data_IF_453476696790
#
_entry.id   IF_453476696790
#
_cell.length_a   1.000
_cell.length_b   1.000
_cell.length_c   1.000
_cell.angle_alpha   90.00
_cell.angle_beta   90.00
_cell.angle_gamma   90.00
#
_symmetry.space_group_name_H-M   'P 1'
#
loop_
_entity.id
_entity.type
_entity.pdbx_description
1 polymer ?
#
# COMPACT_ATOMS: atom_id res chain seq x y z
N UNK A 1 -1.32 0.89 4.36
CA UNK A 1 -2.03 0.54 3.60
C UNK A 1 -2.51 -0.66 3.17
N UNK A 2 -3.55 -0.86 2.53
CA UNK A 2 -3.78 -2.02 2.01
C UNK A 2 -2.92 -3.03 1.12
N UNK A 3 -2.61 -2.04 0.00
CA UNK A 3 -1.87 -2.26 -1.37
C UNK A 3 -0.84 -2.63 -0.75
N UNK A 4 -0.09 -1.57 0.13
CA UNK A 4 1.09 -2.20 0.82
C UNK A 4 1.46 -3.28 1.88
N UNK A 5 0.20 -3.83 2.49
CA UNK A 5 0.06 -5.45 2.57
C UNK A 5 0.16 -6.55 1.78
N UNK A 6 -0.35 -5.87 0.51
CA UNK A 6 -0.93 -7.01 -0.32
C UNK A 6 0.86 -7.30 -1.23
N UNK A 7 1.53 -6.34 -1.67
CA UNK A 7 3.01 -6.63 -2.19
C UNK A 7 4.27 -6.89 -1.21
N UNK A 8 3.65 -6.86 -0.09
CA UNK A 8 4.88 -7.30 1.27
C UNK A 8 4.09 -8.41 1.10
N UNK A 9 3.54 -8.91 1.35
CA UNK A 9 2.67 -10.54 1.31
C UNK A 9 2.88 -11.05 0.16
N UNK A 10 3.20 -10.74 -1.19
CA UNK A 10 3.56 -11.44 -2.14
C UNK A 10 5.21 -11.21 -2.39
N UNK A 11 5.98 -10.00 -1.79
CA UNK A 11 7.13 -10.83 -1.72
C UNK A 11 8.07 -11.32 -0.82
N UNK A 12 7.09 -11.68 0.59
CA UNK A 12 7.30 -12.78 1.47
C UNK A 12 7.14 -14.23 1.13
N UNK A 13 6.07 -14.45 0.52
CA UNK A 13 5.91 -15.61 -0.28
C UNK A 13 6.88 -16.13 -1.73
N UNK A 14 7.45 -14.97 -2.79
CA UNK A 14 8.54 -15.43 -3.08
C UNK A 14 9.73 -15.10 -2.40
N UNK A 15 9.70 -14.74 -1.21
CA UNK A 15 10.84 -14.87 -0.24
C UNK A 15 11.89 -13.98 -0.67
N UNK A 16 11.84 -12.49 -1.34
CA UNK A 16 12.75 -11.68 -2.07
C UNK A 16 12.63 -10.80 -0.96
N UNK A 17 14.21 -10.99 -0.41
CA UNK A 17 14.57 -9.44 0.73
C UNK A 17 14.81 -8.18 0.09
N UNK A 18 13.72 -7.24 1.03
CA UNK A 18 13.56 -6.37 0.76
C UNK A 18 13.56 -5.15 2.00
N UNK A 19 13.56 -4.10 1.73
CA UNK A 19 13.70 -2.94 2.85
C UNK A 19 12.46 -2.47 2.87
N UNK A 20 11.25 -2.59 4.05
CA UNK A 20 10.71 -1.75 3.82
C UNK A 20 10.89 -0.12 4.37
N UNK A 21 10.28 0.63 3.95
CA UNK A 21 10.46 2.52 4.46
C UNK A 21 8.98 2.89 4.85
N UNK A 22 8.96 3.85 5.81
CA UNK A 22 7.55 4.11 6.46
C UNK A 22 7.43 5.27 5.42
N UNK A 23 6.28 5.60 4.51
CA UNK A 23 5.73 6.65 3.55
C UNK A 23 5.16 8.08 4.13
N UNK A 24 6.70 8.55 5.24
CA UNK A 24 6.39 10.13 6.29
C UNK A 24 6.11 10.91 4.99
N UNK A 25 5.93 12.28 5.64
CA UNK A 25 5.47 13.37 4.83
C UNK A 25 6.57 13.66 3.98
N UNK A 26 7.64 13.68 4.72
CA UNK A 26 9.64 13.14 3.78
C UNK A 26 9.45 12.84 2.59
N UNK A 27 9.17 11.39 2.97
CA UNK A 27 9.35 10.17 1.90
C UNK A 27 8.54 10.75 0.39
N UNK A 28 7.68 10.95 0.89
CA UNK A 28 6.73 11.37 -0.02
C UNK A 28 7.31 12.69 -0.77
N UNK A 29 7.89 13.78 0.09
CA UNK A 29 8.59 14.93 -1.00
C UNK A 29 9.78 14.13 -1.79
N UNK A 30 10.71 13.55 -0.96
CA UNK A 30 11.73 12.91 -1.51
C UNK A 30 11.71 11.95 -2.38
N UNK A 31 11.12 11.11 -2.11
CA UNK A 31 11.14 9.80 -2.93
C UNK A 31 10.21 9.39 -3.81
N UNK A 32 9.03 9.63 -3.62
CA UNK A 32 8.02 9.67 -4.17
C UNK A 32 7.55 10.51 -5.06
N UNK A 33 7.21 11.47 -4.78
CA UNK A 33 6.55 12.75 -5.08
C UNK A 33 7.35 12.94 -7.46
N UNK A 34 9.17 13.00 -6.42
CA UNK A 34 9.95 12.97 -7.78
C UNK A 34 9.57 11.95 -8.83
N UNK A 35 9.35 10.35 -8.54
CA UNK A 35 9.42 9.54 -8.85
C UNK A 35 8.44 9.38 -9.78
N UNK A 36 7.13 9.73 -9.50
CA UNK A 36 5.34 8.99 -9.29
C UNK A 36 5.14 10.36 -10.23
N UNK A 37 5.42 11.83 -9.44
CA UNK A 37 4.47 13.02 -9.90
C UNK A 37 2.82 13.42 -9.10
N UNK A 38 2.79 12.11 -8.23
CA UNK A 38 1.25 12.71 -7.48
C UNK A 38 1.45 10.96 -5.87
N UNK A 39 1.02 11.66 -4.81
CA UNK A 39 1.23 11.08 -3.49
C UNK A 39 0.33 9.31 -3.33
N UNK A 40 0.82 8.64 -3.90
CA UNK A 40 0.44 7.61 -3.95
C UNK A 40 1.70 6.40 -2.99
N UNK A 41 0.69 5.19 -2.57
CA UNK A 41 1.63 4.38 -1.80
C UNK A 41 0.86 2.85 -2.01
N UNK A 42 1.70 1.53 -2.29
CA UNK A 42 2.97 1.77 -2.38
C UNK A 42 4.08 2.48 -3.58
N UNK A 43 4.71 2.06 -3.37
CA UNK A 43 6.20 2.39 -4.54
C UNK A 43 6.91 1.43 -4.15
N UNK A 44 7.47 0.90 -4.94
CA UNK A 44 8.59 -0.18 -5.03
C UNK A 44 9.54 0.33 -5.65
N UNK A 45 10.75 0.34 -5.56
CA UNK A 45 12.21 0.86 -6.18
C UNK A 45 12.96 -0.63 -6.37
N UNK A 46 13.71 -1.00 -7.63
CA UNK A 46 14.37 -2.34 -8.03
C UNK A 46 15.41 -1.81 -7.60
N UNK A 47 16.93 -2.98 -7.32
CA UNK A 47 17.84 -2.72 -7.53
C UNK A 47 18.69 -1.75 -8.22
N UNK A 48 18.01 -1.24 -9.67
CA UNK A 48 18.64 -0.98 -10.35
C UNK A 48 17.88 0.17 -10.35
N UNK A 49 17.12 0.78 -10.17
CA UNK A 49 16.31 2.09 -9.87
C UNK A 49 14.88 2.41 -10.74
N UNK A 50 14.67 0.90 -11.30
CA UNK A 50 13.23 1.04 -12.07
C UNK A 50 12.31 1.04 -10.35
N UNK A 51 11.20 2.21 -10.95
CA UNK A 51 10.00 2.47 -9.85
C UNK A 51 8.79 1.67 -10.59
N UNK A 52 8.34 1.12 -9.51
CA UNK A 52 7.09 0.29 -9.96
C UNK A 52 5.55 0.77 -8.64
N UNK A 53 4.89 1.26 -9.44
CA UNK A 53 3.91 1.76 -9.14
C UNK A 53 2.43 0.98 -9.57
N UNK A 54 1.10 0.75 -8.76
CA UNK A 54 0.35 -0.34 -8.64
C UNK A 54 0.99 -1.39 -7.92
N UNK A 55 -0.12 -2.29 -7.49
CA UNK A 55 0.35 -3.41 -7.57
C UNK A 55 0.50 -4.61 -7.62
N UNK A 56 -0.76 -4.80 -8.60
CA UNK A 56 -0.79 -5.80 -9.93
C UNK A 56 0.40 -5.49 -10.66
N UNK A 57 0.71 -4.32 -11.49
CA UNK A 57 1.81 -4.10 -12.58
C UNK A 57 2.83 -4.70 -11.51
N UNK A 58 3.38 -4.86 -10.29
CA UNK A 58 4.26 -4.59 -9.78
C UNK A 58 4.68 -6.23 -9.74
N UNK A 59 3.41 -7.22 -9.41
CA UNK A 59 3.50 -8.65 -8.99
C UNK A 59 3.94 -9.09 -10.59
N UNK A 60 2.90 -8.46 -12.18
CA UNK A 60 3.22 -9.20 -13.00
C UNK A 60 5.41 -9.05 -13.12
N UNK A 61 5.37 -7.65 -13.30
CA UNK A 61 6.61 -7.60 -13.29
C UNK A 61 7.74 -8.01 -12.88
N UNK A 62 7.49 -8.20 -11.37
CA UNK A 62 8.23 -9.35 -10.54
C UNK A 62 8.07 -10.83 -10.41
N UNK A 63 6.74 -11.71 -11.06
CA UNK A 63 6.48 -12.44 -11.07
C UNK A 63 7.49 -13.03 -12.72
N UNK A 64 7.68 -12.14 -13.57
CA UNK A 64 8.08 -12.50 -14.84
C UNK A 64 10.15 -12.69 -13.86
N UNK A 65 10.52 -12.08 -13.66
CA UNK A 65 11.67 -11.83 -12.55
C UNK A 65 12.32 -13.00 -11.85
N UNK A 66 11.12 -13.57 -11.20
CA UNK A 66 10.97 -14.19 -9.98
C UNK A 66 10.28 -15.33 -10.12
N UNK A 67 10.19 -16.49 -10.81
CA UNK A 67 8.81 -17.37 -11.77
C UNK A 67 8.94 -18.43 -10.69
N UNK A 68 9.52 -18.53 -9.55
CA UNK A 68 9.10 -19.91 -8.76
C UNK A 68 9.15 -19.10 -6.94
N UNK A 69 8.18 -19.82 -6.37
CA UNK A 69 7.10 -20.77 -6.30
C UNK A 69 6.16 -19.96 -7.51
N UNK A 70 5.31 -19.71 -8.48
CA UNK A 70 4.11 -19.64 -8.92
C UNK A 70 2.87 -18.92 -8.33
N UNK A 71 2.23 -17.76 -8.14
CA UNK A 71 1.54 -17.17 -7.63
C UNK A 71 0.37 -17.23 -8.09
N UNK A 72 0.12 -17.65 -9.62
CA UNK A 72 -1.06 -17.61 -10.07
C UNK A 72 -0.51 -19.20 -10.95
N UNK A 73 -2.26 -19.35 -10.51
CA UNK A 73 -2.53 -21.09 -11.59
C UNK A 73 -2.43 -20.70 -12.98
N UNK A 74 -1.47 -22.15 -13.55
CA UNK A 74 -1.00 -22.10 -15.56
C UNK A 74 -2.29 -22.22 -16.13
N UNK A 75 -3.32 -23.04 -15.06
CA UNK A 75 -4.54 -23.35 -15.88
C UNK A 75 -5.92 -22.18 -15.77
N UNK A 76 -5.89 -21.93 -16.81
CA UNK A 76 -6.98 -20.75 -17.51
C UNK A 76 -8.32 -20.28 -16.79
N UNK A 77 -9.10 -21.39 -16.12
CA UNK A 77 -9.95 -20.86 -15.10
C UNK A 77 -9.27 -20.31 -13.89
N UNK A 78 -8.62 -21.64 -13.36
CA UNK A 78 -8.14 -20.83 -11.85
C UNK A 78 -7.14 -19.77 -12.07
N UNK A 79 -6.88 -19.27 -12.91
CA UNK A 79 -6.11 -18.02 -13.17
C UNK A 79 -6.83 -16.43 -13.00
N UNK A 80 -8.19 -17.15 -14.57
CA UNK A 80 -9.55 -16.18 -14.03
C UNK A 80 -10.05 -16.02 -12.54
N UNK A 81 -9.88 -16.81 -11.75
CA UNK A 81 -10.52 -17.07 -10.83
C UNK A 81 -9.42 -15.75 -9.76
N UNK A 82 -8.50 -16.27 -9.89
CA UNK A 82 -7.52 -15.46 -8.77
C UNK A 82 -7.24 -14.04 -9.49
N UNK A 83 -7.73 -14.06 -10.79
CA UNK A 83 -7.77 -12.74 -10.79
C UNK A 83 -8.98 -11.61 -10.71
N UNK A 84 -10.09 -12.58 -10.25
CA UNK A 84 -11.36 -11.99 -9.96
C UNK A 84 -11.22 -11.81 -8.82
N UNK A 85 -10.88 -12.41 -8.08
CA UNK A 85 -10.74 -12.34 -6.62
C UNK A 85 -9.67 -11.24 -6.18
N UNK A 86 -8.61 -11.01 -7.01
CA UNK A 86 -7.93 -9.91 -6.95
C UNK A 86 -8.57 -8.43 -7.01
N UNK A 87 -9.43 -8.39 -8.22
CA UNK A 87 -10.55 -7.69 -8.53
C UNK A 87 -11.26 -6.78 -7.51
N UNK A 88 -11.97 -8.08 -6.78
CA UNK A 88 -12.86 -8.04 -5.85
C UNK A 88 -12.29 -7.68 -4.50
N UNK A 89 -10.70 -8.06 -4.19
CA UNK A 89 -10.12 -7.44 -2.93
C UNK A 89 -9.69 -6.20 -3.06
N UNK A 90 -9.50 -6.16 -4.42
CA UNK A 90 -8.99 -3.93 -4.71
C UNK A 90 -9.90 -3.21 -4.82
N UNK A 91 -11.35 -3.67 -5.07
CA UNK A 91 -12.06 -2.78 -5.47
C UNK A 91 -12.89 -2.65 -4.49
N UNK A 92 -13.88 -3.39 -4.30
CA UNK A 92 -14.87 -3.95 -3.09
C UNK A 92 -14.91 -3.73 -1.95
N UNK A 93 -13.49 -5.12 -1.35
CA UNK A 93 -13.63 -4.95 -0.03
C UNK A 93 -13.11 -3.87 0.22
N UNK A 94 -12.19 -2.86 -0.11
CA UNK A 94 -11.86 -1.36 0.20
C UNK A 94 -13.05 -0.75 0.83
N UNK A 95 -14.05 -1.04 0.30
CA UNK A 95 -15.03 0.19 0.40
C UNK A 95 -15.84 0.07 2.40
N UNK A 96 -16.05 -1.42 2.29
CA UNK A 96 -16.64 -1.40 3.92
C UNK A 96 -15.38 -1.00 5.07
N UNK A 97 -13.58 -2.04 4.26
CA UNK A 97 -13.08 -1.48 5.07
C UNK A 97 -12.66 -0.24 5.55
N UNK A 98 -12.82 0.74 4.37
CA UNK A 98 -12.64 2.13 4.65
C UNK A 98 -14.12 2.81 5.15
N UNK A 99 -15.29 2.13 5.45
CA UNK A 99 -16.42 2.32 6.30
C UNK A 99 -15.64 1.97 7.75
N UNK A 100 -15.38 1.01 8.07
CA UNK A 100 -15.38 0.44 9.32
C UNK A 100 -13.79 1.08 10.04
N UNK A 101 -13.03 1.65 9.31
CA UNK A 101 -12.14 2.63 9.88
C UNK A 101 -12.25 3.60 10.33
N UNK A 102 -13.29 4.61 9.36
CA UNK A 102 -13.69 5.73 9.33
C UNK A 102 -14.49 5.78 9.94
N UNK A 103 -15.63 5.26 10.33
CA UNK A 103 -16.74 5.21 11.01
C UNK A 103 -17.24 4.37 12.73
N UNK A 104 -16.31 3.42 12.43
CA UNK A 104 -16.39 2.67 13.63
C UNK A 104 -14.57 2.72 14.59
N UNK A 105 -13.33 3.15 13.67
CA UNK A 105 -12.15 3.59 14.53
C UNK A 105 -11.31 4.77 14.00
N UNK A 106 -12.56 5.53 14.12
CA UNK A 106 -11.78 7.05 13.59
C UNK A 106 -11.20 7.92 14.44
N UNK A 107 -10.79 7.14 15.40
CA UNK A 107 -9.89 8.07 16.94
C UNK A 107 -8.75 7.14 16.48
N UNK A 108 -8.82 6.15 16.66
CA UNK A 108 -7.78 5.37 16.49
C UNK A 108 -7.16 5.31 15.07
N UNK A 109 -7.85 5.52 14.14
CA UNK A 109 -7.25 5.75 12.95
C UNK A 109 -6.56 7.06 12.28
N UNK A 110 -7.21 8.38 12.83
CA UNK A 110 -6.86 9.06 13.45
C UNK A 110 -5.22 9.18 13.89
N UNK A 111 -5.09 9.21 14.94
CA UNK A 111 -3.99 8.77 15.79
C UNK A 111 -2.62 8.09 15.05
N UNK A 112 -3.20 6.60 14.37
CA UNK A 112 -2.18 5.86 13.50
C UNK A 112 -1.99 7.01 12.42
N UNK A 113 -2.23 7.65 11.68
CA UNK A 113 -2.10 8.45 10.12
C UNK A 113 -1.45 9.72 10.92
N UNK A 114 -1.32 10.52 11.87
CA UNK A 114 -0.91 11.67 12.48
C UNK A 114 0.68 10.91 12.40
N UNK A 115 0.48 9.84 13.19
CA UNK A 115 1.90 9.36 13.38
C UNK A 115 2.95 9.00 12.61
N UNK A 116 2.14 8.50 11.73
CA UNK A 116 2.77 7.54 10.80
C UNK A 116 2.71 8.64 9.67
N UNK A 117 2.46 10.09 9.24
CA UNK A 117 2.55 10.69 8.81
C UNK A 117 4.15 11.42 8.83
N UNK A 118 3.95 11.89 10.39
CA UNK A 118 5.74 12.62 10.60
C UNK A 118 5.41 12.22 12.19
N UNK A 119 6.32 10.85 12.38
CA UNK A 119 6.72 10.40 13.57
C UNK A 119 7.82 10.64 14.56
N UNK A 120 8.44 12.27 13.79
CA UNK A 120 9.26 13.12 14.44
C UNK A 120 8.79 14.25 15.67
N UNK A 121 7.89 14.38 15.14
CA UNK A 121 6.75 15.59 15.69
C UNK A 121 6.15 15.32 17.00
N UNK A 122 5.68 15.96 17.70
CA UNK A 122 5.31 15.89 19.11
C UNK A 122 4.26 15.50 19.12
N UNK A 123 3.67 14.42 20.31
CA UNK A 123 2.32 14.09 20.00
C UNK A 123 1.13 14.81 19.85
N UNK A 124 1.22 16.07 20.28
CA UNK A 124 0.00 17.14 20.38
C UNK A 124 0.28 17.82 18.48
N UNK A 125 0.99 17.94 17.75
CA UNK A 125 0.86 17.75 16.37
C UNK A 125 0.95 16.66 15.44
N UNK A 126 0.87 15.30 16.11
CA UNK A 126 0.93 14.61 15.36
C UNK A 126 -0.70 14.02 15.52
N UNK A 127 -1.33 14.44 16.77
CA UNK A 127 -2.93 14.13 16.71
C UNK A 127 -3.68 15.44 15.68
N UNK A 128 -3.20 16.50 15.86
CA UNK A 128 -3.43 17.74 14.77
C UNK A 128 -3.86 17.32 13.33
N UNK A 129 -2.42 16.63 13.10
CA UNK A 129 -2.36 16.65 11.27
C UNK A 129 -3.42 15.21 11.10
N UNK A 130 -3.50 14.10 12.01
CA UNK A 130 -4.50 13.17 12.30
C UNK A 130 -6.11 13.54 12.34
N UNK A 131 -6.31 14.07 12.78
CA UNK A 131 -7.67 14.78 12.67
C UNK A 131 -8.21 15.78 11.37
N UNK A 132 -7.14 16.14 11.06
CA UNK A 132 -7.43 17.29 9.83
C UNK A 132 -7.19 15.98 8.20
N UNK A 133 -6.43 15.08 7.98
CA UNK A 133 -6.59 13.50 7.42
C UNK A 133 -8.08 12.96 8.04
N UNK A 134 -8.63 12.32 8.99
CA UNK A 134 -10.07 12.30 9.65
C UNK A 134 -10.92 12.95 8.62
N UNK A 135 -10.69 14.67 9.03
CA UNK A 135 -12.12 15.45 8.71
C UNK A 135 -12.44 15.12 6.91
N UNK A 136 -11.44 14.57 6.13
CA UNK A 136 -11.48 14.11 4.62
C UNK A 136 -12.33 12.55 4.06
N UNK A 137 -12.77 12.19 5.33
CA UNK A 137 -13.20 10.63 4.98
C UNK A 137 -14.77 11.00 6.64
N UNK A 138 -14.60 11.87 6.52
CA UNK A 138 -15.39 11.98 7.58
C UNK A 138 -17.35 12.72 7.25
N UNK A 139 -17.07 12.79 5.81
CA UNK A 139 -18.27 13.63 5.04
C UNK A 139 -19.68 12.27 4.28
#
# INVERSE_FOLDING_TARGET
SYYSAKIDAWLAYKRIPHRRELATREVFAREILPRIGYPVIPVLVTPDGTTLQDTSDMIDALESAHPGPATLPAEPAGRFLCLLFELLCDEWIKVPALHYRWHYDAAFAADEFGRNNDPALPPARQREIGRKIAARFSG
#
